data_IF_623927622981
#
_entry.id   IF_623927622981
#
_cell.length_a   1.000
_cell.length_b   1.000
_cell.length_c   1.000
_cell.angle_alpha   90.00
_cell.angle_beta   90.00
_cell.angle_gamma   90.00
#
_symmetry.space_group_name_H-M   'P 1'
#
loop_
_entity.id
_entity.type
_entity.pdbx_description
1 polymer ?
#
# COMPACT_ATOMS: atom_id res chain seq x y z
N UNK A 1 -25.28 19.09 42.96
CA UNK A 1 -24.63 19.41 41.89
C UNK A 1 -23.73 18.36 40.84
N UNK A 2 -24.12 17.29 40.15
CA UNK A 2 -23.13 16.72 39.59
C UNK A 2 -22.36 17.12 38.05
N UNK A 3 -21.31 17.38 38.98
CA UNK A 3 -20.06 17.97 37.79
C UNK A 3 -20.16 16.77 36.22
N UNK A 4 -20.92 17.15 35.04
CA UNK A 4 -20.63 16.67 34.32
C UNK A 4 -19.43 17.31 33.46
N UNK A 5 -18.41 16.83 33.62
CA UNK A 5 -16.84 17.34 33.09
C UNK A 5 -17.13 16.72 31.51
N UNK A 6 -16.88 17.08 30.55
CA UNK A 6 -16.76 16.33 29.07
C UNK A 6 -15.64 15.74 29.27
N UNK A 7 -15.87 14.28 28.97
CA UNK A 7 -14.53 13.37 29.08
C UNK A 7 -13.66 13.55 27.51
N UNK A 8 -12.50 13.64 28.26
CA UNK A 8 -11.57 14.13 27.16
C UNK A 8 -11.67 13.02 26.31
N UNK A 9 -11.95 13.28 25.07
CA UNK A 9 -11.49 12.36 23.63
C UNK A 9 -10.19 12.07 23.20
N UNK A 10 -9.26 11.96 24.06
CA UNK A 10 -8.11 11.54 23.78
C UNK A 10 -7.97 9.61 23.46
N UNK A 11 -7.19 9.87 22.54
CA UNK A 11 -7.32 8.42 21.79
C UNK A 11 -6.21 8.52 22.10
N UNK A 12 -5.58 7.18 23.23
CA UNK A 12 -4.28 6.78 24.13
C UNK A 12 -3.98 5.45 22.28
N UNK A 13 -2.87 5.90 22.29
CA UNK A 13 -1.83 4.89 21.37
C UNK A 13 -0.22 4.39 21.74
N UNK A 14 -0.76 2.87 21.94
CA UNK A 14 0.56 2.26 22.45
C UNK A 14 1.82 2.40 21.07
N UNK A 15 2.69 2.69 21.29
CA UNK A 15 3.83 3.17 20.75
C UNK A 15 4.68 1.48 20.58
N UNK A 16 4.40 0.74 21.44
CA UNK A 16 5.03 -0.46 21.36
C UNK A 16 4.11 -1.53 20.73
N UNK A 17 2.99 -0.98 20.29
CA UNK A 17 2.53 -1.98 19.16
C UNK A 17 3.25 -1.86 17.70
N UNK A 18 3.22 -3.31 16.90
CA UNK A 18 4.12 -3.52 15.67
C UNK A 18 3.20 -2.79 14.95
N UNK A 19 1.47 -2.86 14.68
CA UNK A 19 0.40 -2.64 14.11
C UNK A 19 0.62 -1.26 13.82
N UNK A 20 1.17 -0.16 15.36
CA UNK A 20 1.01 1.08 15.21
C UNK A 20 1.66 1.66 14.59
N UNK A 21 3.41 0.94 15.23
CA UNK A 21 4.60 1.47 14.47
C UNK A 21 4.62 1.48 12.95
N UNK A 22 3.78 0.42 12.16
CA UNK A 22 3.65 0.18 10.87
C UNK A 22 3.03 1.20 10.46
N UNK A 23 1.95 1.87 10.69
CA UNK A 23 0.97 2.94 10.78
C UNK A 23 1.70 4.22 10.68
N UNK A 24 2.35 4.39 12.04
CA UNK A 24 3.23 5.52 11.83
C UNK A 24 4.42 5.52 10.69
N UNK A 25 4.75 4.59 10.39
CA UNK A 25 5.79 4.77 9.29
C UNK A 25 5.12 4.88 7.39
N UNK A 26 3.77 4.39 7.62
CA UNK A 26 2.90 4.97 6.15
C UNK A 26 2.95 6.17 6.33
N UNK A 27 2.13 6.47 7.21
CA UNK A 27 1.84 8.45 7.40
C UNK A 27 3.44 9.11 7.38
N UNK A 28 4.38 8.48 7.70
CA UNK A 28 5.61 9.10 7.93
C UNK A 28 6.09 8.82 6.63
N UNK A 29 5.66 8.27 5.80
CA UNK A 29 6.34 8.07 4.02
C UNK A 29 5.37 8.93 3.52
N UNK A 30 4.03 9.05 3.61
CA UNK A 30 3.21 9.76 3.22
C UNK A 30 3.51 11.29 3.19
N UNK A 31 3.97 11.97 4.34
CA UNK A 31 3.90 13.33 4.62
C UNK A 31 5.24 13.65 4.64
N UNK A 32 6.17 12.75 4.04
CA UNK A 32 7.42 13.38 4.32
C UNK A 32 8.92 12.49 3.17
N UNK A 33 7.93 11.51 2.62
CA UNK A 33 8.61 10.99 1.59
C UNK A 33 9.24 11.25 -0.02
N UNK A 34 9.60 10.65 -0.65
CA UNK A 34 9.82 11.15 -2.07
C UNK A 34 9.70 9.43 -2.97
N UNK A 35 8.56 10.23 -3.85
CA UNK A 35 8.03 9.07 -4.66
C UNK A 35 8.90 8.63 -5.54
N UNK A 36 9.50 6.91 -5.87
CA UNK A 36 10.13 6.99 -6.96
C UNK A 36 9.05 6.65 -8.20
N UNK A 37 10.12 6.82 -9.37
CA UNK A 37 9.17 6.51 -11.05
C UNK A 37 8.58 5.34 -11.33
N UNK A 38 7.61 4.31 -11.73
CA UNK A 38 7.30 3.37 -11.81
C UNK A 38 8.09 2.24 -12.59
N UNK A 39 9.04 3.25 -13.22
CA UNK A 39 9.42 2.65 -15.04
C UNK A 39 10.37 1.33 -14.45
N UNK A 40 9.95 0.27 -15.32
CA UNK A 40 10.55 -1.13 -15.37
C UNK A 40 10.24 -1.52 -13.94
N UNK A 41 9.87 -0.76 -12.83
CA UNK A 41 8.77 -1.77 -11.89
C UNK A 41 7.56 -2.44 -11.48
N UNK A 42 6.72 -1.75 -12.64
CA UNK A 42 5.47 -1.86 -13.31
C UNK A 42 5.34 -3.06 -14.27
N UNK A 43 4.28 -3.96 -14.53
CA UNK A 43 4.46 -4.83 -15.75
C UNK A 43 3.28 -3.71 -16.20
N UNK A 44 3.47 -3.50 -17.38
CA UNK A 44 2.77 -3.38 -18.47
C UNK A 44 1.05 -3.06 -18.62
N UNK A 45 0.59 -2.37 -18.17
CA UNK A 45 -1.06 -2.17 -17.87
C UNK A 45 -1.49 -2.71 -19.16
N UNK A 46 -2.47 -3.40 -19.90
CA UNK A 46 -3.08 -3.35 -20.97
C UNK A 46 -4.94 -3.17 -20.76
N UNK A 47 -4.69 -2.79 -19.45
CA UNK A 47 -6.31 -2.84 -19.01
C UNK A 47 -7.57 -4.23 -19.40
N UNK A 48 -6.98 -4.90 -18.69
CA UNK A 48 -7.02 -6.55 -18.66
C UNK A 48 -7.80 -6.95 -17.38
N UNK A 49 -7.57 -6.05 -16.34
CA UNK A 49 -7.98 -6.01 -14.65
C UNK A 49 -9.42 -5.12 -14.69
N UNK A 50 -10.23 -5.71 -14.15
CA UNK A 50 -11.26 -5.02 -13.46
C UNK A 50 -10.69 -3.50 -13.04
N UNK A 51 -11.81 -2.55 -13.12
CA UNK A 51 -11.87 -1.29 -12.74
C UNK A 51 -12.34 -1.01 -11.43
N UNK A 52 -11.25 -0.98 -10.62
CA UNK A 52 -11.13 -1.12 -9.24
C UNK A 52 -11.01 0.88 -8.29
N UNK A 53 -12.76 1.37 -7.88
CA UNK A 53 -12.65 2.13 -6.84
C UNK A 53 -11.82 2.77 -5.54
N UNK A 54 -11.06 3.66 -5.40
CA UNK A 54 -10.39 3.73 -4.05
C UNK A 54 -10.17 5.30 -3.66
N UNK A 55 -9.70 5.31 -2.42
CA UNK A 55 -9.35 6.77 -2.51
C UNK A 55 -7.96 6.64 -1.47
N UNK A 56 -7.77 8.18 -1.01
CA UNK A 56 -6.70 7.99 -0.29
C UNK A 56 -7.03 7.14 1.27
N UNK A 57 -5.84 6.24 1.56
CA UNK A 57 -5.90 5.53 2.62
C UNK A 57 -6.57 4.61 2.10
N UNK A 58 -6.85 3.76 1.13
CA UNK A 58 -7.59 2.61 0.40
C UNK A 58 -6.21 1.86 0.39
N UNK A 59 -6.02 0.69 1.04
CA UNK A 59 -5.56 -0.15 0.38
C UNK A 59 -5.43 -1.29 -1.23
N UNK A 60 -4.34 -1.34 -1.86
CA UNK A 60 -4.92 -1.63 -2.55
C UNK A 60 -3.66 -2.86 -3.52
N UNK A 61 -3.48 -3.00 -4.79
CA UNK A 61 -2.23 -3.89 -5.29
C UNK A 61 -1.82 -3.28 -6.46
N UNK A 62 -0.50 -3.75 -6.89
CA UNK A 62 0.02 -3.08 -8.21
C UNK A 62 0.66 -4.32 -8.61
N UNK A 63 1.15 -4.81 -10.16
CA UNK A 63 0.93 -5.73 -10.19
C UNK A 63 2.75 -5.73 -11.03
N UNK A 64 3.85 -5.64 -10.37
CA UNK A 64 5.52 -5.18 -10.39
C UNK A 64 5.90 -6.51 -11.29
N UNK A 65 6.76 -6.36 -11.52
CA UNK A 65 7.70 -7.41 -12.74
C UNK A 65 7.72 -8.64 -11.10
N UNK A 66 7.86 -8.45 -10.38
CA UNK A 66 7.93 -9.12 -8.93
C UNK A 66 6.50 -10.28 -9.03
N UNK A 67 5.64 -9.87 -9.41
CA UNK A 67 4.26 -10.14 -8.79
C UNK A 67 3.33 -9.07 -8.42
N UNK A 68 1.96 -9.32 -7.67
CA UNK A 68 1.34 -8.80 -7.16
C UNK A 68 1.63 -7.78 -6.11
N UNK A 69 1.85 -6.74 -5.38
CA UNK A 69 2.42 -6.70 -4.32
C UNK A 69 1.19 -5.56 -3.57
N UNK A 70 1.16 -5.41 -2.14
CA UNK A 70 0.42 -4.76 -1.68
C UNK A 70 0.95 -3.02 -1.21
N UNK A 71 -0.30 -1.84 -1.69
CA UNK A 71 0.07 -0.45 -0.88
C UNK A 71 -0.92 -0.19 -0.40
N UNK A 72 -0.88 1.26 0.11
CA UNK A 72 -1.79 2.32 0.40
C UNK A 72 -1.83 3.42 -0.18
N UNK A 73 -2.64 3.67 -0.90
CA UNK A 73 -2.48 4.87 -1.47
C UNK A 73 -2.83 6.23 -0.96
N UNK A 74 -1.96 7.48 -1.04
CA UNK A 74 -1.52 8.19 0.04
C UNK A 74 -2.09 9.86 -1.32
N UNK A 75 -2.13 9.75 -2.52
CA UNK A 75 -2.05 11.14 -2.82
C UNK A 75 -2.63 10.41 -4.55
N UNK A 76 -3.71 11.05 -4.81
CA UNK A 76 -4.73 11.38 -6.15
C UNK A 76 -4.37 12.16 -7.01
N UNK A 77 -3.70 12.60 -8.20
CA UNK A 77 -3.72 13.88 -9.09
C UNK A 77 -3.87 13.42 -10.33
N UNK A 78 -5.15 14.24 -10.99
CA UNK A 78 -5.93 13.36 -12.24
C UNK A 78 -5.45 11.36 -12.62
N UNK A 79 -4.53 11.37 -13.17
CA UNK A 79 -3.95 10.27 -13.38
C UNK A 79 -2.76 9.05 -12.95
N UNK A 80 -1.89 10.43 -12.02
CA UNK A 80 -1.14 9.94 -11.28
C UNK A 80 -1.35 10.10 -9.67
N UNK A 81 -1.01 8.82 -9.49
CA UNK A 81 -1.35 8.30 -7.86
C UNK A 81 0.03 7.94 -6.93
N UNK A 82 -0.09 8.54 -5.75
CA UNK A 82 1.20 7.79 -5.03
C UNK A 82 0.61 6.74 -3.68
N UNK A 83 1.86 5.82 -3.58
CA UNK A 83 1.53 4.96 -3.03
C UNK A 83 2.54 4.47 -2.38
N UNK A 84 2.05 4.01 -1.33
CA UNK A 84 3.18 3.53 0.06
C UNK A 84 3.46 2.26 -0.12
N UNK A 85 4.24 1.43 -0.46
CA UNK A 85 4.45 -0.14 -0.53
C UNK A 85 4.38 -0.88 1.01
N UNK A 86 3.58 -1.71 0.99
CA UNK A 86 3.62 -2.65 2.46
C UNK A 86 4.35 -3.41 2.10
N UNK A 87 5.38 -3.81 1.01
CA UNK A 87 5.63 -5.16 0.47
C UNK A 87 7.02 -4.52 0.08
N UNK A 88 8.06 -5.11 0.03
CA UNK A 88 9.72 -5.33 -0.81
C UNK A 88 9.32 -5.83 -2.31
N UNK A 89 10.15 -5.03 -2.88
CA UNK A 89 9.93 -5.44 -4.72
C UNK A 89 11.44 -5.80 -4.51
N UNK A 90 11.72 -6.86 -5.67
CA UNK A 90 13.07 -7.15 -5.66
C UNK A 90 13.11 -6.46 -7.47
N UNK A 91 13.91 -5.70 -7.58
CA UNK A 91 13.61 -4.82 -8.95
C UNK A 91 14.97 -5.22 -9.40
N UNK A 92 16.24 -5.98 -8.88
CA UNK A 92 17.35 -6.74 -9.60
C UNK A 92 17.57 -6.85 -10.91
N UNK A 93 16.11 -6.37 -11.58
CA UNK A 93 16.76 -6.82 -13.00
C UNK A 93 16.11 -5.49 -13.86
N UNK A 94 16.41 -4.20 -13.37
CA UNK A 94 16.37 -2.82 -13.48
C UNK A 94 17.30 -2.15 -13.52
N UNK A 95 18.18 -1.39 -14.24
CA UNK A 95 19.57 -1.50 -13.77
C UNK A 95 19.71 -0.22 -12.92
N UNK A 96 18.70 0.75 -12.76
CA UNK A 96 18.64 2.01 -12.03
C UNK A 96 18.23 1.66 -10.22
N UNK A 97 17.76 1.04 -10.02
CA UNK A 97 17.38 0.09 -8.46
C UNK A 97 17.74 -0.97 -8.11
N UNK A 98 18.77 -0.79 -7.13
CA UNK A 98 18.81 -1.79 -6.81
C UNK A 98 17.64 -3.04 -5.55
N UNK A 99 16.84 -2.81 -5.13
CA UNK A 99 15.81 -3.39 -4.24
C UNK A 99 14.60 -1.79 -3.60
N UNK A 100 13.35 -1.64 -4.30
CA UNK A 100 12.89 -1.18 -3.46
C UNK A 100 11.73 -1.30 -2.08
N UNK A 101 12.00 -0.69 -1.02
CA UNK A 101 11.33 -1.43 0.62
C UNK A 101 10.16 -1.01 0.57
N UNK A 102 9.77 -1.74 1.55
CA UNK A 102 8.31 -1.44 2.37
C UNK A 102 8.65 -0.48 2.91
N UNK A 103 7.15 0.54 2.72
CA UNK A 103 6.93 2.05 3.10
C UNK A 103 8.13 3.32 1.86
N UNK A 104 8.53 2.43 1.13
CA UNK A 104 8.60 3.24 -0.35
C UNK A 104 7.30 4.20 -0.95
N UNK A 105 7.71 5.19 -1.30
CA UNK A 105 6.19 5.68 -1.85
C UNK A 105 7.34 5.75 -3.83
N UNK A 106 6.03 5.06 -4.09
CA UNK A 106 5.78 4.38 -5.32
C UNK A 106 4.62 5.48 -6.66
N UNK A 107 5.16 6.38 -7.18
CA UNK A 107 4.32 7.23 -8.02
C UNK A 107 3.58 5.85 -9.54
N UNK A 108 2.66 5.85 -9.70
CA UNK A 108 2.54 5.34 -10.72
C UNK A 108 0.85 5.85 -11.27
N UNK A 109 0.45 4.85 -12.10
CA UNK A 109 -0.82 5.03 -13.05
C UNK A 109 -1.79 4.94 -12.15
N UNK A 110 -3.47 5.33 -12.24
CA UNK A 110 -4.30 4.99 -12.19
C UNK A 110 -5.07 3.53 -12.96
N UNK A 111 -4.72 3.20 -13.91
CA UNK A 111 -4.70 2.13 -14.46
C UNK A 111 -4.07 0.92 -13.97
N UNK A 112 -2.34 1.19 -13.42
CA UNK A 112 -2.30 0.11 -12.55
C UNK A 112 -2.24 -0.27 -11.36
N UNK A 113 -3.50 0.41 -10.45
CA UNK A 113 -3.58 0.55 -9.13
C UNK A 113 -4.93 -0.72 -9.45
N UNK A 114 -4.58 -1.73 -8.26
CA UNK A 114 -5.82 -2.60 -8.84
C UNK A 114 -6.62 -2.83 -7.60
N UNK A 115 -7.92 -3.90 -7.36
CA UNK A 115 -8.41 -4.82 -6.47
C UNK A 115 -7.33 -4.95 -5.29
N UNK A 116 -7.13 -5.01 -3.65
CA UNK A 116 -6.32 -5.38 -2.88
C UNK A 116 -5.87 -6.64 -3.19
N UNK A 117 -7.30 -7.45 -2.97
CA UNK A 117 -7.34 -8.84 -3.59
C UNK A 117 -6.04 -9.81 -4.52
N UNK A 118 -5.56 -8.78 -5.38
CA UNK A 118 -4.38 -9.40 -6.37
C UNK A 118 -3.15 -9.68 -5.84
N UNK A 119 -2.87 -8.99 -4.48
CA UNK A 119 -1.29 -9.06 -3.69
C UNK A 119 -1.93 -9.77 -2.04
N UNK A 120 -3.57 -10.39 -2.03
CA UNK A 120 -3.70 -10.96 -1.01
C UNK A 120 -3.17 -12.68 -1.43
N UNK A 121 -2.26 -12.88 -0.27
CA UNK A 121 -2.03 -14.51 -0.13
C UNK A 121 -3.10 -15.00 0.31
N UNK A 122 -3.54 -15.57 -1.03
CA UNK A 122 -4.91 -16.81 -0.01
C UNK A 122 -4.15 -17.99 0.49
N UNK A 123 -3.92 -17.54 1.82
CA UNK A 123 -2.87 -19.00 2.34
C UNK A 123 -4.47 -19.95 2.04
N UNK A 124 -3.86 -21.13 1.25
CA UNK A 124 -5.22 -22.20 1.88
C UNK A 124 -5.16 -22.36 3.08
N UNK A 125 -6.33 -22.33 3.39
CA UNK A 125 -6.36 -22.90 5.17
C UNK A 125 -5.86 -24.40 5.39
N UNK A 126 -4.76 -24.92 6.30
CA UNK A 126 -4.31 -25.74 6.35
C UNK A 126 -5.60 -27.10 6.85
N UNK A 127 -6.66 -26.70 6.63
CA UNK A 127 -7.66 -27.79 6.57
C UNK A 127 -8.49 -28.06 5.13
N UNK A 128 -8.08 -27.43 4.26
CA UNK A 128 -9.05 -27.22 3.53
C UNK A 128 -8.69 -28.84 2.37
N UNK A 129 -9.63 -29.68 2.80
CA UNK A 129 -9.66 -30.85 1.60
C UNK A 129 -10.62 -30.76 0.50
N UNK A 130 -9.92 -30.89 -0.31
CA UNK A 130 -11.19 -30.35 -1.62
C UNK A 130 -11.61 -31.71 -2.17
N UNK A 131 -12.88 -31.71 -1.98
CA UNK A 131 -13.69 -33.11 -2.47
C UNK A 131 -13.49 -33.40 -3.86
#
# INVERSE_FOLDING_TARGET
>A
LKDNQPASDTVRVDLTDPDIIDIIHIVAAAGFGVAFTSYGILKVADGSYPIHSYEVGSVASINTVSGFKQCVVVDIDDDDVVCVLLDDIDVRTVEDYDQLSRHDLLLVKRIDVLHPEFAEGLARPSSAVLH
#
